data_IF_621997638746
#
_entry.id   IF_621997638746
#
_cell.length_a   1.000
_cell.length_b   1.000
_cell.length_c   1.000
_cell.angle_alpha   90.00
_cell.angle_beta   90.00
_cell.angle_gamma   90.00
#
_symmetry.space_group_name_H-M   'P 1'
#
loop_
_entity.id
_entity.type
_entity.pdbx_description
1 polymer ?
#
# COMPACT_ATOMS: atom_id res chain seq x y z
N UNK A 1 -30.77 0.01 0.39
CA UNK A 1 -29.34 -0.73 -0.13
C UNK A 1 -29.44 -1.91 -1.03
N UNK A 2 -28.11 -1.87 -1.78
CA UNK A 2 -28.34 -2.94 -2.78
C UNK A 2 -28.02 -4.68 -2.30
N UNK A 3 -27.67 -4.73 -0.91
CA UNK A 3 -27.03 -5.62 -0.40
C UNK A 3 -28.11 -6.66 0.39
N UNK A 4 -29.18 -5.72 0.49
CA UNK A 4 -30.18 -5.88 1.90
C UNK A 4 -31.26 -7.06 1.28
N UNK A 5 -31.11 -7.37 0.17
CA UNK A 5 -31.84 -8.52 -0.52
C UNK A 5 -31.14 -9.78 -0.20
N UNK A 6 -29.87 -9.91 -0.39
CA UNK A 6 -29.09 -10.91 0.45
C UNK A 6 -29.07 -11.34 2.11
N UNK A 7 -29.68 -10.29 2.62
CA UNK A 7 -29.19 -10.56 3.95
C UNK A 7 -30.55 -11.34 4.63
N UNK A 8 -30.53 -12.41 5.32
CA UNK A 8 -31.01 -13.40 6.02
C UNK A 8 -32.09 -13.27 7.35
N UNK A 9 -31.41 -11.96 7.90
CA UNK A 9 -31.73 -11.89 8.92
C UNK A 9 -30.41 -11.52 10.23
N UNK A 10 -29.35 -13.03 9.40
CA UNK A 10 -28.38 -12.98 10.20
C UNK A 10 -27.25 -13.08 9.84
N UNK A 11 -27.46 -12.98 8.44
CA UNK A 11 -25.95 -13.27 7.71
C UNK A 11 -25.94 -12.78 6.09
N UNK A 12 -24.79 -11.94 5.63
CA UNK A 12 -25.44 -11.55 4.26
C UNK A 12 -24.79 -12.67 3.50
N UNK A 13 -26.07 -13.52 2.64
CA UNK A 13 -26.04 -14.63 1.40
C UNK A 13 -25.41 -14.19 0.18
N UNK A 14 -24.32 -13.47 -0.60
CA UNK A 14 -23.89 -12.70 -1.71
C UNK A 14 -23.65 -14.40 -2.44
N UNK A 15 -24.27 -14.41 -3.62
CA UNK A 15 -24.42 -15.52 -4.49
C UNK A 15 -22.95 -14.89 -5.47
N UNK A 16 -21.63 -15.56 -5.19
CA UNK A 16 -20.81 -15.27 -6.01
C UNK A 16 -20.60 -16.41 -6.88
N UNK A 17 -20.36 -16.56 -8.52
CA UNK A 17 -19.91 -17.71 -9.50
C UNK A 17 -18.78 -17.69 -8.96
N UNK A 18 -17.80 -18.43 -9.44
CA UNK A 18 -16.90 -19.06 -9.17
C UNK A 18 -15.56 -18.02 -9.79
N UNK A 19 -15.94 -17.72 -11.14
CA UNK A 19 -14.87 -16.85 -11.71
C UNK A 19 -15.13 -15.15 -11.16
N UNK A 20 -16.16 -15.19 -10.51
CA UNK A 20 -15.98 -13.78 -9.70
C UNK A 20 -15.22 -13.67 -8.28
N UNK A 21 -14.78 -15.41 -7.84
CA UNK A 21 -14.78 -14.77 -6.54
C UNK A 21 -13.45 -15.10 -7.10
N UNK A 22 -12.86 -16.05 -7.79
CA UNK A 22 -11.22 -15.96 -8.60
C UNK A 22 -10.65 -14.66 -8.74
N UNK A 23 -11.60 -13.66 -9.69
CA UNK A 23 -11.13 -12.17 -9.84
C UNK A 23 -11.51 -11.07 -8.74
N UNK A 24 -12.27 -11.76 -7.41
CA UNK A 24 -12.13 -11.29 -6.24
C UNK A 24 -10.71 -11.14 -5.42
N UNK A 25 -10.08 -12.24 -5.19
CA UNK A 25 -9.27 -13.14 -4.62
C UNK A 25 -8.09 -12.41 -5.46
N UNK A 26 -7.74 -12.52 -6.41
CA UNK A 26 -6.96 -11.68 -7.72
C UNK A 26 -6.43 -10.17 -7.12
N UNK A 27 -8.14 -9.21 -7.12
CA UNK A 27 -7.55 -7.84 -7.11
C UNK A 27 -7.41 -7.88 -5.74
N UNK A 28 -7.66 -8.59 -4.41
CA UNK A 28 -7.50 -8.62 -3.04
C UNK A 28 -5.71 -9.23 -3.06
N UNK A 29 -5.27 -10.00 -3.78
CA UNK A 29 -3.47 -9.76 -4.10
C UNK A 29 -2.87 -9.00 -4.19
N UNK A 30 -3.76 -7.89 -5.52
CA UNK A 30 -3.14 -7.21 -6.12
C UNK A 30 -2.86 -5.85 -5.36
N UNK A 31 -3.77 -5.82 -4.33
CA UNK A 31 -4.08 -4.78 -3.60
C UNK A 31 -3.47 -4.51 -1.94
N UNK A 32 -3.23 -6.16 -1.60
CA UNK A 32 -1.86 -6.11 -0.78
C UNK A 32 -0.52 -6.43 -1.11
N UNK A 33 0.24 -6.29 -1.74
CA UNK A 33 1.31 -6.18 -2.83
C UNK A 33 1.34 -5.00 -3.02
N UNK A 34 0.31 -4.04 -3.67
CA UNK A 34 0.59 -2.75 -3.74
C UNK A 34 0.71 -1.93 -2.37
N UNK A 35 0.37 -2.79 -1.31
CA UNK A 35 0.62 -1.77 0.35
C UNK A 35 1.95 -2.42 0.74
N UNK A 36 2.39 -3.09 0.35
CA UNK A 36 3.98 -3.43 0.49
C UNK A 36 4.92 -2.90 -0.58
N UNK A 37 4.94 -2.87 -1.52
CA UNK A 37 5.30 -2.05 -2.56
C UNK A 37 5.46 -0.78 -1.86
N UNK A 38 4.42 -0.59 -1.62
CA UNK A 38 4.11 1.13 -0.79
C UNK A 38 5.12 1.73 0.69
N UNK A 39 5.04 0.48 1.23
CA UNK A 39 5.83 0.88 2.67
C UNK A 39 7.30 0.83 1.84
N UNK A 40 7.87 -0.17 0.90
CA UNK A 40 9.40 -0.43 0.68
C UNK A 40 9.57 0.93 -0.01
N UNK A 41 9.19 1.31 -0.78
CA UNK A 41 9.11 2.62 -1.18
C UNK A 41 8.98 3.93 -0.58
N UNK A 42 8.10 3.77 0.10
CA UNK A 42 8.31 5.07 1.53
C UNK A 42 9.41 4.92 2.51
N UNK A 43 10.20 3.60 2.76
CA UNK A 43 11.31 3.62 3.36
C UNK A 43 12.86 4.44 2.58
N UNK A 44 12.74 3.64 1.11
CA UNK A 44 13.55 4.42 0.16
C UNK A 44 13.39 5.80 -0.18
N UNK A 45 12.25 6.60 0.04
CA UNK A 45 12.01 7.50 -0.43
C UNK A 45 12.61 8.74 0.73
N UNK A 46 12.46 8.54 2.09
CA UNK A 46 13.29 9.18 3.26
C UNK A 46 14.45 9.44 2.93
N UNK A 47 15.29 8.81 2.28
CA UNK A 47 16.95 8.79 2.02
C UNK A 47 16.96 9.07 0.65
N UNK A 48 15.96 9.48 -0.11
CA UNK A 48 16.50 10.30 -1.59
C UNK A 48 16.51 11.38 -1.11
N UNK A 49 17.34 12.70 -2.00
CA UNK A 49 16.87 13.83 -2.45
C UNK A 49 15.29 14.18 -2.74
N UNK A 50 15.38 15.02 -3.38
CA UNK A 50 13.92 15.53 -3.08
C UNK A 50 13.52 15.77 -5.22
N UNK A 51 14.62 15.94 -6.25
CA UNK A 51 13.86 15.21 -7.09
C UNK A 51 13.95 13.73 -7.52
N UNK A 52 14.71 12.88 -6.77
CA UNK A 52 14.51 11.81 -7.29
C UNK A 52 12.97 11.37 -6.04
N UNK A 53 13.03 11.59 -5.47
CA UNK A 53 11.31 11.22 -4.36
C UNK A 53 10.06 11.93 -5.51
N UNK A 54 10.15 12.93 -6.23
CA UNK A 54 9.11 13.21 -7.12
C UNK A 54 9.08 12.49 -7.99
N UNK A 55 10.30 12.28 -9.03
CA UNK A 55 10.23 11.03 -9.97
C UNK A 55 9.32 9.88 -9.81
N UNK A 56 10.02 9.32 -8.40
CA UNK A 56 9.34 8.00 -8.22
C UNK A 56 8.41 8.38 -7.91
N UNK A 57 7.32 9.27 -7.39
CA UNK A 57 5.87 9.79 -7.09
C UNK A 57 4.98 9.89 -8.09
N UNK A 58 5.46 10.56 -9.16
CA UNK A 58 4.71 10.91 -10.44
C UNK A 58 5.09 9.16 -11.09
N UNK A 59 6.03 8.50 -11.33
CA UNK A 59 5.73 7.29 -11.70
C UNK A 59 4.62 6.61 -10.59
N UNK A 60 4.64 6.26 -9.74
CA UNK A 60 3.56 5.38 -8.85
C UNK A 60 2.13 5.90 -9.60
N UNK A 61 1.97 7.33 -9.33
CA UNK A 61 0.52 8.01 -9.92
C UNK A 61 -0.03 7.95 -11.01
N UNK A 62 1.12 7.52 -12.34
CA UNK A 62 0.99 7.02 -13.37
C UNK A 62 0.74 5.58 -13.94
N UNK A 63 1.07 5.03 -12.86
CA UNK A 63 0.51 3.10 -13.11
C UNK A 63 0.29 2.83 -13.12
N UNK A 64 -0.84 2.00 -13.37
CA UNK A 64 -2.00 1.70 -14.42
C UNK A 64 -2.37 -0.11 -13.44
N UNK A 65 -0.74 -0.52 -13.83
CA UNK A 65 -0.92 -1.73 -12.77
C UNK A 65 0.14 -2.15 -11.62
N UNK A 66 0.20 -3.73 -11.26
CA UNK A 66 1.23 -3.80 -10.72
C UNK A 66 2.57 -3.92 -10.58
N UNK A 67 2.86 -4.58 -12.07
CA UNK A 67 4.13 -4.57 -12.76
C UNK A 67 4.66 -2.65 -12.91
N UNK A 68 4.21 -2.21 -13.68
CA UNK A 68 4.51 -0.80 -13.27
C UNK A 68 4.47 0.01 -12.17
N UNK A 69 3.54 -0.73 -10.89
CA UNK A 69 3.96 0.22 -9.72
C UNK A 69 5.27 -0.78 -9.21
N UNK A 70 5.37 -2.03 -9.33
CA UNK A 70 7.27 -2.85 -9.14
C UNK A 70 7.98 -1.93 -9.49
N UNK A 71 8.06 -1.58 -10.88
CA UNK A 71 9.10 -0.29 -11.69
C UNK A 71 9.81 0.65 -11.35
N UNK A 72 8.39 1.80 -10.79
CA UNK A 72 8.45 2.77 -9.73
C UNK A 72 9.24 2.20 -8.50
N UNK A 73 9.19 1.14 -7.54
CA UNK A 73 9.87 0.72 -6.65
C UNK A 73 11.12 0.41 -6.27
N UNK A 74 11.22 -0.01 -7.65
CA UNK A 74 12.88 -0.85 -8.30
C UNK A 74 13.70 0.45 -8.58
N UNK A 75 13.01 1.05 -9.00
CA UNK A 75 13.49 2.83 -9.26
C UNK A 75 14.36 3.86 -8.02
N UNK A 76 13.59 3.71 -6.77
CA UNK A 76 13.37 4.28 -6.09
C UNK A 76 14.11 3.22 -4.83
N UNK A 77 15.03 1.77 -5.28
CA UNK A 77 16.00 1.11 -4.65
C UNK A 77 17.27 1.19 -5.23
N UNK A 78 17.20 1.59 -6.72
CA UNK A 78 18.54 1.89 -7.38
C UNK A 78 18.79 3.22 -6.92
N UNK A 79 18.24 3.60 -6.71
CA UNK A 79 18.41 5.53 -6.83
C UNK A 79 19.86 5.82 -5.31
N UNK A 80 20.53 6.48 -5.84
CA UNK A 80 21.54 7.03 -4.70
C UNK A 80 20.86 7.62 -3.69
N UNK A 81 21.43 7.17 -2.48
CA UNK A 81 20.69 8.50 -1.54
C UNK A 81 21.34 9.15 -0.97
N UNK A 82 20.28 10.43 -0.99
CA UNK A 82 21.27 11.89 -0.47
C UNK A 82 22.49 11.38 0.54
N UNK A 83 23.39 12.19 0.42
CA UNK A 83 24.81 12.58 1.77
C UNK A 83 24.36 13.03 3.06
N UNK A 84 24.07 12.31 3.52
CA UNK A 84 23.69 12.69 5.07
C UNK A 84 24.38 13.22 6.03
N UNK A 85 24.04 14.65 6.08
CA UNK A 85 24.74 15.54 7.44
C UNK A 85 24.60 14.69 8.47
N UNK A 86 26.00 14.10 9.40
CA UNK A 86 25.51 13.47 10.59
C UNK A 86 24.60 13.86 11.85
N UNK A 87 24.37 15.11 11.44
CA UNK A 87 23.47 15.80 12.66
C UNK A 87 22.26 15.86 12.66
N UNK A 88 21.71 15.34 11.72
CA UNK A 88 20.14 15.16 11.73
C UNK A 88 19.56 13.77 11.81
N UNK A 89 19.92 13.22 12.72
CA UNK A 89 19.52 12.05 12.98
C UNK A 89 18.65 11.51 14.16
N UNK A 90 17.89 12.40 14.89
CA UNK A 90 17.37 12.10 16.01
C UNK A 90 15.45 12.27 15.55
N UNK A 91 15.05 13.53 15.10
CA UNK A 91 13.93 13.90 14.40
C UNK A 91 13.39 13.18 13.39
N UNK A 92 14.61 13.18 12.20
CA UNK A 92 14.11 11.99 11.34
C UNK A 92 13.67 10.60 11.61
N UNK A 93 14.17 9.79 12.08
CA UNK A 93 13.74 8.91 12.84
C UNK A 93 12.38 8.62 13.88
N UNK A 94 12.25 9.55 14.35
CA UNK A 94 11.16 9.89 15.13
C UNK A 94 9.49 9.78 14.10
N UNK A 95 9.95 10.55 13.21
CA UNK A 95 8.91 10.77 12.17
C UNK A 95 8.77 9.73 11.04
N UNK A 96 9.92 8.98 10.91
CA UNK A 96 9.87 7.58 9.94
C UNK A 96 8.84 6.26 11.01
N UNK A 97 9.40 6.48 12.12
CA UNK A 97 8.88 5.72 12.74
C UNK A 97 6.69 6.39 13.33
N UNK A 98 6.76 7.44 12.90
CA UNK A 98 5.43 7.80 13.10
C UNK A 98 4.49 7.22 12.37
N UNK A 99 5.36 7.68 10.65
CA UNK A 99 4.49 7.29 9.69
C UNK A 99 4.93 5.47 9.57
N UNK A 100 5.93 4.69 9.86
CA UNK A 100 5.40 3.39 9.88
C UNK A 100 4.15 2.93 11.19
N UNK A 101 4.35 3.73 12.01
CA UNK A 101 2.96 3.21 13.01
C UNK A 101 1.87 3.67 12.39
N UNK A 102 1.74 5.32 11.67
CA UNK A 102 0.39 5.13 10.82
C UNK A 102 -0.33 4.24 9.57
N UNK A 103 1.08 3.61 9.14
CA UNK A 103 0.86 2.34 7.95
C UNK A 103 0.63 1.44 8.66
N UNK A 104 0.74 1.27 9.53
CA UNK A 104 0.90 0.03 10.49
C UNK A 104 -0.80 0.06 10.65
N UNK A 105 -1.16 1.00 11.19
CA UNK A 105 -2.49 1.65 12.19
C UNK A 105 -3.12 1.35 10.73
N UNK A 106 -3.41 1.49 9.80
CA UNK A 106 -4.08 1.47 8.48
C UNK A 106 -4.30 0.15 7.76
N UNK A 107 -2.97 -0.60 7.51
CA UNK A 107 -3.09 -2.05 7.13
C UNK A 107 -3.60 -3.06 8.44
N UNK A 108 -3.83 -2.63 9.74
CA UNK A 108 -4.40 -3.27 10.95
C UNK A 108 -5.94 -3.10 10.32
N UNK A 109 -6.61 -1.92 9.97
CA UNK A 109 -7.56 -1.37 9.65
C UNK A 109 -8.00 -1.99 8.64
N UNK A 110 -7.02 -2.25 7.19
CA UNK A 110 -7.81 -3.48 6.43
C UNK A 110 -8.25 -4.71 6.32
N UNK A 111 -7.20 -5.42 7.82
CA UNK A 111 -7.46 -6.59 8.47
C UNK A 111 -9.25 -6.85 9.12
N UNK A 112 -8.95 -5.42 9.50
CA UNK A 112 -10.62 -5.64 9.96
C UNK A 112 -11.81 -5.66 9.33
N UNK A 113 -11.17 -4.56 8.06
CA UNK A 113 -12.57 -4.53 6.66
C UNK A 113 -13.09 -5.81 6.53
N UNK A 114 -11.52 -6.71 6.13
CA UNK A 114 -11.17 -8.49 5.99
C UNK A 114 -11.97 -9.37 6.58
N UNK A 115 -11.79 -9.03 8.08
CA UNK A 115 -12.25 -9.58 8.87
C UNK A 115 -13.94 -9.48 8.88
N UNK A 116 -14.38 -8.21 8.57
CA UNK A 116 -15.97 -7.33 8.58
C UNK A 116 -16.49 -8.35 7.96
N UNK A 117 -15.74 -8.20 6.31
CA UNK A 117 -16.97 -8.63 5.59
C UNK A 117 -16.82 -10.39 5.33
N UNK A 118 -16.10 -11.47 6.13
CA UNK A 118 -16.67 -12.05 6.48
C UNK A 118 -16.86 -12.43 7.77
#
# INVERSE_FOLDING_TARGET
>A
MPGAQYYDGKKLNIPISKEAAVELIERWIHQGISSMMACIATQRLSKLNEYERNRVQKCSQAAQDIYEQARCVVRAIDAKPKQMDPTRSIVSRLKTHLRQLLVQLFTLLMEDIITSIF
#
